data_IF_117579782299
#
_entry.id   IF_117579782299
#
_cell.length_a   1.000
_cell.length_b   1.000
_cell.length_c   1.000
_cell.angle_alpha   90.00
_cell.angle_beta   90.00
_cell.angle_gamma   90.00
#
_symmetry.space_group_name_H-M   'P 1'
#
loop_
_entity.id
_entity.type
_entity.pdbx_description
1 polymer ?
#
# COMPACT_ATOMS: atom_id res chain seq x y z
N UNK A 1 7.38 7.73 -26.02
CA UNK A 1 7.63 7.70 -24.66
C UNK A 1 8.36 6.57 -24.35
N UNK A 2 9.38 5.78 -24.48
CA UNK A 2 10.13 4.53 -23.86
C UNK A 2 9.95 4.42 -22.51
N UNK A 3 9.10 3.42 -22.00
CA UNK A 3 9.28 3.04 -20.78
C UNK A 3 10.59 3.00 -19.99
N UNK A 4 11.00 4.37 -19.66
CA UNK A 4 12.14 3.88 -19.01
C UNK A 4 12.14 2.92 -17.82
N UNK A 5 13.53 1.84 -17.61
CA UNK A 5 13.55 1.15 -17.07
C UNK A 5 13.60 1.71 -15.11
N UNK A 6 12.97 2.50 -14.58
CA UNK A 6 12.78 2.86 -13.68
C UNK A 6 11.29 2.59 -13.77
N UNK A 7 10.29 2.96 -14.55
CA UNK A 7 9.13 3.49 -14.37
C UNK A 7 8.53 1.73 -14.15
N UNK A 8 9.10 0.61 -14.70
CA UNK A 8 9.17 -0.83 -14.96
C UNK A 8 9.47 -1.12 -13.42
N UNK A 9 10.32 -0.85 -13.01
CA UNK A 9 10.57 -1.52 -11.83
C UNK A 9 9.57 -0.97 -10.80
N UNK A 10 9.22 0.49 -10.83
CA UNK A 10 8.12 1.04 -10.17
C UNK A 10 6.70 0.19 -9.82
N UNK A 11 6.52 0.10 -11.12
CA UNK A 11 5.32 -1.04 -11.41
C UNK A 11 5.75 -2.51 -10.55
N UNK A 12 6.50 -3.01 -10.91
CA UNK A 12 6.69 -4.06 -9.91
C UNK A 12 6.78 -4.39 -8.34
N UNK A 13 7.35 -3.30 -7.78
CA UNK A 13 6.90 -2.61 -6.48
C UNK A 13 6.00 -2.52 -6.00
N UNK A 14 5.54 -1.63 -6.84
CA UNK A 14 3.55 -1.05 -6.34
C UNK A 14 2.87 -1.98 -6.56
N UNK A 15 3.03 -2.86 -7.56
CA UNK A 15 1.78 -4.12 -7.48
C UNK A 15 2.47 -5.31 -6.26
N UNK A 16 3.56 -5.59 -6.07
CA UNK A 16 3.80 -6.45 -5.11
C UNK A 16 3.57 -5.48 -3.76
N UNK A 17 3.50 -4.24 -3.76
CA UNK A 17 3.24 -3.67 -1.92
C UNK A 17 1.14 -4.03 -2.24
N UNK A 18 0.89 -3.74 -3.65
CA UNK A 18 -0.87 -3.60 -3.15
C UNK A 18 -0.96 -4.82 -3.25
N UNK A 19 -0.73 -6.03 -3.29
CA UNK A 19 -0.82 -7.69 -3.66
C UNK A 19 -0.90 -8.02 -1.86
N UNK A 20 0.42 -7.57 -1.27
CA UNK A 20 0.77 -7.54 0.05
C UNK A 20 -0.29 -7.67 0.94
N UNK A 21 -1.27 -8.21 1.86
CA UNK A 21 -2.32 -8.21 2.77
C UNK A 21 -1.23 -6.67 3.37
N UNK A 22 -2.51 -6.06 3.95
CA UNK A 22 -2.23 -4.59 5.00
C UNK A 22 -3.82 -4.38 5.29
N UNK A 23 -3.60 -3.19 6.18
CA UNK A 23 -5.25 -2.64 6.12
C UNK A 23 -6.03 -2.44 5.30
N UNK A 24 -5.72 -1.70 4.21
CA UNK A 24 -6.59 -1.42 3.18
C UNK A 24 -7.14 -2.62 2.27
N UNK A 25 -6.20 -4.12 2.01
CA UNK A 25 -6.83 -4.86 1.77
C UNK A 25 -8.02 -5.76 2.79
N UNK A 26 -7.43 -5.65 4.37
CA UNK A 26 -8.45 -6.21 5.10
C UNK A 26 -9.52 -5.18 5.43
N UNK A 27 -9.68 -3.86 5.40
CA UNK A 27 -10.95 -2.98 4.91
C UNK A 27 -11.97 -3.77 4.11
N UNK A 28 -11.03 -3.83 2.55
CA UNK A 28 -11.78 -4.18 1.77
C UNK A 28 -12.72 -5.67 2.09
N UNK A 29 -11.57 -6.33 2.64
CA UNK A 29 -12.63 -7.95 2.79
C UNK A 29 -13.68 -7.83 3.71
N UNK A 30 -13.49 -6.97 4.40
CA UNK A 30 -14.23 -6.41 5.62
C UNK A 30 -15.93 -6.01 5.14
N UNK A 31 -15.66 -4.92 4.52
CA UNK A 31 -16.10 -4.08 3.78
C UNK A 31 -17.36 -5.10 2.51
N UNK A 32 -16.51 -6.04 1.88
CA UNK A 32 -17.49 -7.14 1.01
C UNK A 32 -18.08 -8.16 1.81
N UNK A 33 -17.47 -8.22 2.52
CA UNK A 33 -18.33 -9.43 3.65
C UNK A 33 -19.85 -8.78 4.64
N UNK A 34 -19.61 -7.56 4.68
CA UNK A 34 -20.69 -7.03 5.60
C UNK A 34 -21.49 -6.40 4.60
N UNK A 35 -21.16 -5.60 3.35
CA UNK A 35 -21.71 -4.50 2.69
C UNK A 35 -21.67 -4.55 1.57
N UNK A 36 -21.49 -5.79 0.62
CA UNK A 36 -20.90 -6.31 -0.05
C UNK A 36 -20.64 -5.73 -1.32
N UNK A 37 -20.43 -6.16 -2.78
CA UNK A 37 -19.24 -5.88 -3.54
C UNK A 37 -19.44 -4.29 -3.95
N UNK A 38 -20.61 -3.81 -4.22
CA UNK A 38 -20.43 -2.43 -4.53
C UNK A 38 -19.98 -1.48 -3.39
N UNK A 39 -20.16 -1.40 -1.95
CA UNK A 39 -19.10 -0.56 -1.15
C UNK A 39 -18.11 -0.97 -0.80
N UNK A 40 -17.95 -2.44 -1.04
CA UNK A 40 -15.80 -2.80 -1.65
C UNK A 40 -15.25 -1.72 -2.66
N UNK A 41 -16.31 -1.93 -3.71
CA UNK A 41 -15.76 -0.93 -5.26
C UNK A 41 -15.57 0.34 -4.47
N UNK A 42 -16.78 1.13 -3.80
CA UNK A 42 -16.24 1.96 -3.48
C UNK A 42 -15.01 2.54 -2.44
N UNK A 43 -15.19 1.76 -1.45
CA UNK A 43 -13.68 1.72 -0.42
C UNK A 43 -12.49 1.58 -1.47
N UNK A 44 -12.69 1.05 -2.60
CA UNK A 44 -11.06 0.78 -3.33
C UNK A 44 -11.12 2.05 -3.87
N UNK A 45 -12.03 2.55 -4.30
CA UNK A 45 -11.78 4.07 -5.29
C UNK A 45 -11.63 5.14 -3.87
N UNK A 46 -12.23 4.84 -3.15
CA UNK A 46 -11.00 5.53 -1.67
C UNK A 46 -9.47 5.38 -1.27
N UNK A 47 -9.57 4.38 -1.31
CA UNK A 47 -8.28 3.37 -0.99
C UNK A 47 -7.66 4.21 -2.34
N UNK A 48 -7.59 4.26 -3.43
CA UNK A 48 -6.62 4.97 -4.72
C UNK A 48 -6.73 6.25 -4.78
N UNK A 49 -7.86 7.06 -3.96
CA UNK A 49 -7.81 8.30 -4.26
C UNK A 49 -6.97 8.92 -2.63
N UNK A 50 -6.23 8.12 -2.34
CA UNK A 50 -5.49 8.58 -1.09
C UNK A 50 -4.03 8.70 -1.14
N UNK A 51 -3.71 7.93 -2.30
CA UNK A 51 -2.24 7.87 -2.77
C UNK A 51 -1.82 8.59 -3.31
N UNK A 52 -2.26 9.99 -4.22
CA UNK A 52 -1.64 11.43 -4.74
C UNK A 52 -1.67 12.21 -2.92
N UNK A 53 -2.27 11.85 -2.17
CA UNK A 53 -2.23 12.62 -0.94
C UNK A 53 -0.39 11.95 -0.20
N UNK A 54 -0.50 10.61 -0.45
CA UNK A 54 1.26 10.51 0.01
C UNK A 54 2.36 10.68 -1.11
N UNK A 55 1.48 11.01 -2.45
CA UNK A 55 2.83 11.51 -3.44
C UNK A 55 3.21 12.82 -3.16
N UNK A 56 2.15 13.57 -2.77
CA UNK A 56 2.50 15.13 -2.61
C UNK A 56 3.05 14.83 -0.90
N UNK A 57 2.75 14.54 -0.36
CA UNK A 57 3.35 14.73 0.71
C UNK A 57 5.13 14.15 0.68
N UNK A 58 5.37 13.60 0.03
CA UNK A 58 6.33 12.70 0.00
C UNK A 58 7.53 13.92 -1.05
N UNK A 59 6.54 14.39 -2.28
CA UNK A 59 7.36 15.45 -3.25
C UNK A 59 7.93 16.51 -2.49
N UNK A 60 6.89 17.34 -1.76
CA UNK A 60 7.00 18.08 -1.06
C UNK A 60 8.17 18.15 0.55
N UNK A 61 8.18 17.30 1.03
CA UNK A 61 8.99 16.86 2.06
C UNK A 61 10.35 16.06 1.62
N UNK A 62 10.47 15.31 0.13
CA UNK A 62 11.78 15.34 -0.40
C UNK A 62 12.30 16.19 -1.00
N UNK A 63 11.59 17.33 -1.88
CA UNK A 63 11.98 18.43 -2.31
C UNK A 63 12.86 19.42 -1.03
N UNK A 64 11.99 19.73 0.37
CA UNK A 64 12.91 20.02 1.55
C UNK A 64 14.05 19.19 1.98
N UNK A 65 13.86 17.98 1.77
CA UNK A 65 15.22 17.16 2.70
C UNK A 65 16.72 17.34 1.43
N UNK A 66 16.23 17.07 0.54
CA UNK A 66 17.36 17.16 -0.64
C UNK A 66 17.89 18.37 -0.46
N UNK A 67 17.28 19.52 -0.33
CA UNK A 67 17.80 20.97 -0.37
C UNK A 67 18.45 21.25 0.90
N UNK A 68 18.46 20.64 1.98
CA UNK A 68 18.56 20.65 3.15
C UNK A 68 19.67 19.71 3.98
N UNK A 69 19.69 18.48 3.34
CA UNK A 69 20.86 17.59 4.02
C UNK A 69 20.51 16.14 3.57
N UNK A 70 22.21 15.89 3.08
CA UNK A 70 22.11 14.26 2.50
C UNK A 70 22.07 13.24 3.83
N UNK A 71 22.39 13.82 5.11
CA UNK A 71 22.48 13.25 6.56
C UNK A 71 20.66 13.15 6.36
N UNK A 72 19.89 13.47 6.19
CA UNK A 72 18.57 13.53 6.95
C UNK A 72 18.17 12.81 5.87
N UNK A 73 18.04 12.72 4.66
CA UNK A 73 18.08 11.72 3.77
C UNK A 73 17.95 10.37 4.03
N UNK A 74 19.51 10.00 4.79
CA UNK A 74 19.99 8.85 4.97
C UNK A 74 19.46 8.45 6.23
N UNK A 75 18.62 9.36 7.12
CA UNK A 75 18.06 9.22 8.42
C UNK A 75 16.52 7.91 8.11
N UNK A 76 15.98 8.88 6.79
CA UNK A 76 14.66 8.88 6.74
C UNK A 76 14.44 7.08 5.53
N UNK A 77 15.48 7.38 4.79
CA UNK A 77 15.96 5.80 4.48
C UNK A 77 15.80 4.61 5.22
N UNK A 78 17.10 4.66 6.45
CA UNK A 78 17.09 3.57 7.61
C UNK A 78 15.79 3.32 8.22
N UNK A 79 14.98 4.80 8.70
CA UNK A 79 14.16 4.60 9.32
C UNK A 79 13.04 3.55 8.67
N UNK A 80 12.97 4.34 7.38
CA UNK A 80 11.82 3.16 6.34
C UNK A 80 12.17 2.22 6.67
N UNK A 81 13.30 1.85 5.87
CA UNK A 81 13.68 0.26 6.15
C UNK A 81 13.77 -0.54 7.36
N UNK A 82 13.86 0.13 8.47
CA UNK A 82 13.91 -0.64 9.87
C UNK A 82 12.27 -0.42 9.91
N UNK A 83 11.18 -0.40 9.91
CA UNK A 83 9.84 0.28 9.91
C UNK A 83 9.27 -1.03 9.05
N UNK A 84 9.83 -1.08 7.18
CA UNK A 84 9.30 -2.44 6.32
C UNK A 84 9.46 -3.63 7.12
N UNK A 85 10.81 -3.86 7.71
CA UNK A 85 11.29 -5.23 8.20
C UNK A 85 10.11 -5.59 9.48
N UNK A 86 10.05 -4.27 10.31
CA UNK A 86 9.02 -4.21 11.47
C UNK A 86 7.30 -5.16 10.99
N UNK A 87 7.17 -3.95 9.80
CA UNK A 87 5.71 -4.38 9.57
C UNK A 87 5.79 -6.03 8.62
N UNK A 88 7.26 -6.44 8.71
CA UNK A 88 6.95 -7.85 7.48
C UNK A 88 6.93 -8.94 8.61
N UNK A 89 8.11 -8.74 9.71
CA UNK A 89 7.79 -9.21 10.89
C UNK A 89 6.07 -9.27 11.75
N UNK A 90 5.52 -8.17 11.92
CA UNK A 90 4.24 -8.06 12.30
C UNK A 90 3.58 -8.79 11.57
N UNK A 91 3.22 -9.02 10.20
CA UNK A 91 2.19 -9.67 9.18
C UNK A 91 2.80 -10.92 9.53
N UNK A 92 3.75 -11.76 9.95
CA UNK A 92 4.05 -12.62 9.44
C UNK A 92 3.66 -13.16 11.15
N UNK A 93 3.66 -12.57 12.25
CA UNK A 93 3.08 -13.11 13.67
C UNK A 93 1.99 -13.36 13.72
N UNK A 94 0.85 -12.17 12.43
CA UNK A 94 -0.48 -11.81 12.74
C UNK A 94 -0.93 -13.28 11.71
N UNK A 95 -0.15 -14.15 11.12
CA UNK A 95 -0.85 -14.84 10.02
C UNK A 95 -0.18 -16.46 11.15
N UNK A 96 0.45 -16.32 12.18
CA UNK A 96 0.43 -17.26 13.32
C UNK A 96 -0.80 -17.52 14.06
N UNK A 97 -1.40 -16.06 14.40
CA UNK A 97 -2.55 -15.80 15.56
C UNK A 97 -3.65 -16.57 14.96
N UNK A 98 -4.24 -18.07 16.11
CA UNK A 98 -5.63 -18.50 15.16
C UNK A 98 -6.38 -17.32 15.06
N UNK A 99 -7.57 -16.95 13.79
CA UNK A 99 -8.41 -16.48 13.43
C UNK A 99 -9.32 -16.85 14.06
N UNK A 100 -9.51 -15.82 15.51
CA UNK A 100 -10.57 -15.12 16.18
C UNK A 100 -11.80 -15.06 14.82
N UNK A 101 -13.08 -15.99 15.22
CA UNK A 101 -13.98 -14.98 14.12
C UNK A 101 -14.37 -13.76 15.07
N UNK A 102 -14.13 -12.58 13.94
CA UNK A 102 -14.44 -11.55 14.32
C UNK A 102 -16.15 -11.58 13.97
N UNK A 103 -16.92 -11.20 15.25
CA UNK A 103 -18.06 -11.40 15.16
C UNK A 103 -18.37 -10.00 14.57
N UNK A 104 -18.75 -10.19 13.49
CA UNK A 104 -19.44 -9.15 12.15
C UNK A 104 -20.57 -8.72 13.03
N UNK A 105 -20.74 -7.78 13.64
CA UNK A 105 -21.88 -6.80 13.93
C UNK A 105 -22.86 -6.33 12.54
N UNK A 106 -23.64 -7.13 12.78
CA UNK A 106 -24.41 -6.46 11.08
C UNK A 106 -24.40 -5.12 11.52
N UNK A 107 -24.07 -4.44 10.61
CA UNK A 107 -24.51 -2.82 10.73
C UNK A 107 -25.10 -2.68 9.62
N UNK A 108 -25.70 -1.56 9.82
CA UNK A 108 -26.86 -0.75 9.02
C UNK A 108 -25.71 -0.47 7.62
N UNK A 109 -26.28 -1.19 5.92
CA UNK A 109 -25.31 -1.25 4.74
C UNK A 109 -25.09 0.18 4.69
N UNK A 110 -23.48 0.39 4.69
CA UNK A 110 -23.07 1.47 4.11
C UNK A 110 -23.08 2.60 2.75
N UNK A 111 -23.46 3.37 3.06
CA UNK A 111 -23.90 4.39 1.81
C UNK A 111 -22.10 4.10 0.42
N UNK A 112 -22.42 4.64 -0.67
CA UNK A 112 -21.12 4.40 -1.59
C UNK A 112 -20.78 5.48 -0.79
N UNK A 113 -21.08 7.08 -0.48
CA UNK A 113 -20.04 8.02 0.00
C UNK A 113 -19.59 7.54 1.81
N UNK A 114 -19.75 6.65 2.49
CA UNK A 114 -19.32 6.67 3.89
C UNK A 114 -18.31 5.23 3.18
N UNK A 115 -18.45 4.47 2.43
CA UNK A 115 -17.29 3.51 1.96
C UNK A 115 -16.57 4.12 1.64
N UNK A 116 -16.54 5.23 0.75
CA UNK A 116 -15.10 5.80 -0.39
C UNK A 116 -14.47 6.84 0.79
N UNK A 117 -14.91 7.26 1.84
CA UNK A 117 -14.73 8.08 2.81
C UNK A 117 -13.70 7.19 3.78
N UNK A 118 -14.34 5.85 4.18
CA UNK A 118 -13.68 5.40 4.74
C UNK A 118 -11.93 4.52 4.59
N UNK A 119 -12.91 4.45 2.66
CA UNK A 119 -11.10 3.69 1.97
C UNK A 119 -10.11 4.83 2.31
N UNK A 120 -10.57 5.95 1.85
CA UNK A 120 -9.91 7.52 1.43
C UNK A 120 -8.75 7.41 2.91
N UNK A 121 -9.74 7.20 4.36
CA UNK A 121 -9.23 7.46 5.48
C UNK A 121 -8.32 6.51 5.43
N UNK A 122 -8.53 5.27 5.43
CA UNK A 122 -7.74 4.29 5.48
C UNK A 122 -6.24 4.26 5.13
N UNK A 123 -6.41 4.55 3.57
CA UNK A 123 -5.32 4.55 2.83
C UNK A 123 -4.37 5.84 3.35
N UNK A 124 -4.72 7.13 3.56
CA UNK A 124 -4.24 8.16 4.19
C UNK A 124 -3.69 7.56 5.71
N UNK A 125 -4.38 7.23 6.68
CA UNK A 125 -3.36 7.00 7.56
C UNK A 125 -2.75 5.31 7.69
N UNK A 126 -2.54 5.03 6.92
CA UNK A 126 -1.53 3.99 5.76
C UNK A 126 -0.22 3.97 6.14
N UNK A 127 0.26 3.32 7.31
CA UNK A 127 1.83 3.88 7.67
C UNK A 127 2.46 2.88 6.75
N UNK A 128 1.99 1.41 6.28
CA UNK A 128 2.49 0.88 5.24
C UNK A 128 2.89 1.28 3.79
N UNK A 129 1.75 2.71 3.42
CA UNK A 129 1.69 3.50 2.04
C UNK A 129 2.44 4.80 2.44
N UNK A 130 2.28 5.22 3.52
CA UNK A 130 2.90 6.20 3.56
C UNK A 130 4.07 6.41 4.13
N UNK A 131 5.19 5.05 4.33
CA UNK A 131 6.48 4.56 4.57
C UNK A 131 6.98 4.32 3.13
N UNK A 132 6.18 3.78 2.16
CA UNK A 132 6.75 3.30 0.87
C UNK A 132 6.88 4.56 -0.06
N UNK A 133 6.09 5.57 0.19
CA UNK A 133 6.08 6.98 -0.34
C UNK A 133 7.14 7.54 -0.19
N UNK A 134 7.48 7.70 1.34
CA UNK A 134 8.57 8.07 1.77
C UNK A 134 10.41 7.96 1.01
N UNK A 135 10.06 6.75 1.46
CA UNK A 135 11.37 5.86 1.43
C UNK A 135 11.57 5.24 -0.30
N UNK A 136 10.38 4.70 -1.05
CA UNK A 136 10.84 4.40 -2.23
C UNK A 136 10.71 5.26 -3.31
N UNK A 137 9.63 6.01 -3.28
CA UNK A 137 9.31 6.96 -4.37
C UNK A 137 10.00 7.85 -4.74
N UNK A 138 11.30 8.51 -4.01
CA UNK A 138 12.45 9.28 -4.33
C UNK A 138 13.24 8.53 -5.01
N UNK A 139 13.50 6.97 -5.20
CA UNK A 139 14.49 6.21 -6.17
C UNK A 139 14.09 6.35 -7.30
N UNK A 140 12.95 6.89 -7.70
CA UNK A 140 12.43 6.58 -9.15
C UNK A 140 12.00 8.20 -9.79
N UNK A 141 12.66 9.38 -8.91
CA UNK A 141 12.88 10.88 -9.53
C UNK A 141 14.71 11.10 -9.88
N UNK A 142 14.50 11.12 -10.51
CA UNK A 142 15.79 11.73 -11.37
C UNK A 142 16.31 13.13 -11.05
N UNK A 143 17.23 13.77 -11.16
CA UNK A 143 17.82 15.20 -11.15
C UNK A 143 17.31 15.80 -12.44
N UNK A 144 16.79 16.84 -12.54
CA UNK A 144 16.15 17.28 -13.53
C UNK A 144 14.53 17.03 -13.92
N UNK A 145 13.76 16.10 -12.81
CA UNK A 145 12.51 15.61 -13.12
C UNK A 145 11.89 16.89 -12.39
N UNK A 146 10.82 16.93 -13.09
CA UNK A 146 9.64 17.72 -11.71
C UNK A 146 9.13 16.79 -10.83
N UNK A 147 9.92 17.10 -9.38
CA UNK A 147 9.32 16.09 -8.61
C UNK A 147 7.52 16.07 -8.08
N UNK A 148 6.82 16.83 -7.86
CA UNK A 148 5.64 17.06 -8.21
C UNK A 148 5.01 16.09 -9.35
N UNK A 149 5.17 16.53 -10.27
CA UNK A 149 4.13 15.45 -11.56
C UNK A 149 4.69 14.43 -11.25
N UNK A 150 6.07 14.09 -11.27
CA UNK A 150 6.80 12.70 -11.82
C UNK A 150 6.16 11.76 -10.45
N UNK A 151 6.40 12.30 -9.00
CA UNK A 151 5.50 11.57 -7.86
C UNK A 151 3.93 11.37 -8.50
N UNK A 152 3.36 12.43 -8.63
CA UNK A 152 1.74 12.06 -9.12
C UNK A 152 1.53 10.96 -9.98
N UNK A 153 2.35 11.24 -11.15
CA UNK A 153 2.16 9.93 -12.28
C UNK A 153 2.36 8.69 -11.37
N UNK A 154 3.21 8.45 -10.84
CA UNK A 154 4.04 6.81 -10.63
C UNK A 154 2.56 6.70 -9.61
N UNK A 155 2.24 7.69 -8.47
CA UNK A 155 0.76 7.59 -7.59
C UNK A 155 -0.20 6.94 -8.68
N UNK A 156 -0.30 7.68 -9.81
CA UNK A 156 -1.40 7.53 -10.58
C UNK A 156 -1.05 5.89 -11.14
N UNK A 157 -0.39 5.29 -11.79
CA UNK A 157 0.04 4.01 -12.03
C UNK A 157 -0.01 3.16 -10.61
N UNK A 158 0.25 3.46 -9.78
CA UNK A 158 -0.26 2.84 -8.47
C UNK A 158 -1.70 2.67 -8.01
N UNK A 159 -2.01 3.77 -8.32
CA UNK A 159 -3.53 3.58 -8.03
C UNK A 159 -4.65 3.00 -9.49
N UNK A 160 -4.36 2.62 -10.66
CA UNK A 160 -4.42 1.78 -11.78
C UNK A 160 -4.51 0.41 -11.35
N UNK A 161 -2.81 0.00 -10.56
CA UNK A 161 -2.98 -1.48 -10.00
C UNK A 161 -3.93 -1.78 -8.90
N UNK A 162 -4.21 -0.89 -8.11
CA UNK A 162 -4.99 -0.56 -6.91
C UNK A 162 -6.64 -1.01 -7.32
N UNK A 163 -6.98 -0.12 -8.23
CA UNK A 163 -7.93 -0.41 -9.15
C UNK A 163 -8.56 -1.37 -9.42
N UNK A 164 -7.65 -2.25 -9.89
CA UNK A 164 -7.85 -3.93 -10.59
C UNK A 164 -7.53 -4.87 -9.49
N UNK A 165 -6.53 -4.66 -8.65
CA UNK A 165 -6.54 -5.22 -7.34
C UNK A 165 -7.54 -5.30 -6.60
N UNK A 166 -8.00 -4.35 -6.11
CA UNK A 166 -8.60 -4.48 -4.71
C UNK A 166 -10.08 -5.00 -5.41
N UNK A 167 -10.90 -4.43 -6.40
CA UNK A 167 -12.10 -5.32 -6.23
C UNK A 167 -12.39 -6.54 -7.38
N UNK A 168 -10.73 -6.82 -7.70
CA UNK A 168 -10.86 -8.41 -8.37
C UNK A 168 -10.79 -9.14 -6.67
N UNK A 169 -9.65 -8.52 -5.80
CA UNK A 169 -10.09 -9.33 -4.49
C UNK A 169 -11.33 -9.33 -3.82
N UNK A 170 -12.23 -8.31 -4.14
CA UNK A 170 -13.33 -8.29 -3.32
C UNK A 170 -14.52 -9.11 -4.55
N UNK A 171 -14.24 -9.33 -5.07
CA UNK A 171 -15.16 -10.64 -6.34
C UNK A 171 -14.20 -11.94 -6.01
N UNK A 172 -13.08 -12.05 -5.39
CA UNK A 172 -12.68 -13.24 -5.23
C UNK A 172 -13.00 -13.60 -3.74
N UNK A 173 -13.16 -12.69 -3.09
CA UNK A 173 -13.98 -13.20 -1.27
C UNK A 173 -15.46 -13.11 -1.61
N UNK A 174 -15.79 -12.26 -2.30
CA UNK A 174 -17.44 -12.95 -2.44
C UNK A 174 -17.52 -14.49 -2.82
N UNK A 175 -16.65 -14.60 -4.15
CA UNK A 175 -16.99 -16.19 -4.58
C UNK A 175 -16.43 -17.22 -3.74
N UNK A 176 -15.30 -17.40 -2.80
CA UNK A 176 -14.60 -18.10 -2.70
C UNK A 176 -14.00 -18.30 -1.57
N UNK A 177 -14.90 -16.86 -0.92
CA UNK A 177 -14.14 -17.17 0.69
C UNK A 177 -13.77 -18.02 1.98
N UNK A 178 -14.60 -19.17 1.77
CA UNK A 178 -13.68 -20.76 2.09
C UNK A 178 -12.28 -20.91 2.20
N UNK A 179 -12.36 -20.80 0.74
CA UNK A 179 -10.80 -20.69 0.37
C UNK A 179 -9.80 -20.16 0.69
N UNK A 180 -9.88 -18.95 0.75
CA UNK A 180 -9.18 -17.76 0.56
C UNK A 180 -9.03 -17.64 2.31
N UNK A 181 -9.43 -18.01 2.88
CA UNK A 181 -9.37 -18.07 4.39
C UNK A 181 -8.39 -19.06 4.54
N UNK A 182 -8.07 -20.18 3.85
CA UNK A 182 -6.94 -20.59 3.99
C UNK A 182 -5.60 -20.34 3.41
N UNK A 183 -5.88 -19.51 2.32
CA UNK A 183 -4.78 -18.93 1.68
C UNK A 183 -4.32 -17.90 2.32
N UNK A 184 -4.80 -17.28 2.69
CA UNK A 184 -4.42 -15.77 3.69
C UNK A 184 -3.37 -15.74 4.37
N UNK A 185 -3.16 -17.13 5.19
CA UNK A 185 -1.99 -17.22 5.91
C UNK A 185 -0.64 -17.20 5.53
N UNK A 186 -0.76 -18.07 4.16
CA UNK A 186 0.50 -18.23 2.92
C UNK A 186 0.43 -17.02 2.58
N UNK A 187 -0.44 -15.97 2.09
CA UNK A 187 -0.29 -14.43 1.56
C UNK A 187 0.38 -13.97 2.53
N UNK A 188 0.01 -14.17 3.68
CA UNK A 188 0.48 -13.21 5.10
C UNK A 188 1.53 -13.49 5.19
N UNK A 189 2.34 -14.86 5.14
CA UNK A 189 3.47 -15.12 5.32
C UNK A 189 4.94 -14.66 4.19
N UNK A 190 4.39 -15.17 3.23
CA UNK A 190 5.03 -14.33 1.71
C UNK A 190 5.12 -12.99 1.70
N UNK A 191 4.16 -12.31 1.78
CA UNK A 191 3.78 -10.85 2.42
C UNK A 191 4.74 -10.24 3.35
N UNK A 192 4.87 -10.58 4.70
CA UNK A 192 6.10 -10.29 5.53
C UNK A 192 7.39 -10.59 4.92
N UNK A 193 7.91 -11.84 4.68
CA UNK A 193 9.40 -11.75 3.90
C UNK A 193 9.54 -11.34 2.81
N UNK A 194 8.93 -10.40 1.69
CA UNK A 194 8.85 -9.59 0.97
C UNK A 194 8.72 -7.95 1.29
N UNK A 195 8.06 -7.65 2.42
CA UNK A 195 8.51 -6.20 2.99
C UNK A 195 9.85 -6.53 3.87
N UNK A 196 10.14 -7.66 4.40
CA UNK A 196 11.55 -7.60 4.82
C UNK A 196 12.75 -7.06 4.03
N UNK A 197 12.31 -8.14 2.74
CA UNK A 197 13.42 -8.63 1.73
C UNK A 197 13.94 -6.56 0.91
N UNK A 198 12.57 -6.20 1.01
CA UNK A 198 11.99 -4.75 0.51
C UNK A 198 12.78 -3.40 1.31
N UNK A 199 12.66 -3.69 3.12
CA UNK A 199 13.47 -3.08 3.78
C UNK A 199 15.35 -3.26 3.86
N UNK A 200 15.58 -4.67 3.58
CA UNK A 200 17.00 -4.72 3.79
C UNK A 200 17.38 -4.14 2.61
N UNK A 201 16.62 -4.05 1.07
CA UNK A 201 17.37 -4.00 -0.50
C UNK A 201 17.97 -2.50 -0.12
N UNK A 202 16.21 -1.57 0.51
CA UNK A 202 16.46 -0.10 0.92
C UNK A 202 17.76 0.02 1.94
N UNK A 203 17.78 -0.20 2.63
CA UNK A 203 19.21 -0.01 3.70
C UNK A 203 20.27 -0.38 2.94
N UNK A 204 20.78 -1.38 1.81
CA UNK A 204 21.76 -1.88 1.46
C UNK A 204 22.41 -0.57 0.16
N UNK A 205 21.24 0.10 -0.28
CA UNK A 205 21.14 0.58 -1.45
C UNK A 205 22.09 2.27 -1.17
N UNK A 206 23.70 1.98 -1.88
CA UNK A 206 24.27 3.03 -2.38
C UNK A 206 23.86 4.23 -2.53
N UNK A 207 23.93 5.44 -2.62
CA UNK A 207 23.93 6.55 -3.47
C UNK A 207 24.93 6.92 -3.94
#
# INVERSE_FOLDING_TARGET
>A
MTLDGSIVAFIGIAALLTILPGADMALVAKVTLLDGRRAAFFTSLGICAGLPVHATASALGLSLILATSAEAFTVVKFAGAAYLAYLGVRTIRDSLRPTGDAVVAAGRARTSRTAFAQGWLSNVLNPKVALFYLTFLPQFISPGDNVLAKSLLLAGIHAVLGLVWLPLYAYAIDRIGAVIRGARRWLERVSGAALIGLGVRLALERR
#
